data_IF_788577854846
#
_entry.id   IF_788577854846
#
_cell.length_a   1.000
_cell.length_b   1.000
_cell.length_c   1.000
_cell.angle_alpha   90.00
_cell.angle_beta   90.00
_cell.angle_gamma   90.00
#
_symmetry.space_group_name_H-M   'P 1'
#
loop_
_entity.id
_entity.type
_entity.pdbx_description
1 polymer ?
#
# COMPACT_ATOMS: atom_id res chain seq x y z
N UNK A 1 8.96 3.08 -4.55
CA UNK A 1 7.82 4.00 -5.40
C UNK A 1 6.86 4.50 -4.81
N UNK A 2 6.49 4.36 -3.54
CA UNK A 2 5.57 4.78 -2.83
C UNK A 2 5.37 5.96 -1.86
N UNK A 3 5.93 5.90 -0.89
CA UNK A 3 6.72 6.73 -0.44
C UNK A 3 7.27 8.56 -1.11
N UNK A 4 8.12 8.25 -1.99
CA UNK A 4 8.35 9.16 -2.84
C UNK A 4 6.89 9.72 -3.63
N UNK A 5 6.73 8.77 -4.50
CA UNK A 5 5.51 9.26 -5.10
C UNK A 5 4.25 10.34 -4.52
N UNK A 6 4.24 9.91 -2.76
CA UNK A 6 3.56 10.68 -1.87
C UNK A 6 3.73 11.56 -1.71
N UNK A 7 5.59 12.11 -1.71
CA UNK A 7 6.23 13.06 -1.08
C UNK A 7 5.74 13.90 -2.54
N UNK A 8 6.10 13.87 -3.76
CA UNK A 8 6.02 14.20 -5.04
C UNK A 8 4.47 14.94 -5.20
N UNK A 9 3.66 14.40 -4.56
CA UNK A 9 2.10 14.89 -4.15
C UNK A 9 1.94 16.09 -3.61
N UNK A 10 3.09 16.15 -2.88
CA UNK A 10 3.06 16.86 -1.71
C UNK A 10 3.41 18.45 -2.60
N UNK A 11 4.95 17.58 -3.36
CA UNK A 11 5.36 18.94 -4.01
C UNK A 11 4.45 19.94 -5.47
N UNK A 12 3.65 19.11 -5.83
CA UNK A 12 2.78 19.58 -6.33
C UNK A 12 1.71 20.26 -6.27
N UNK A 13 1.44 20.58 -4.87
CA UNK A 13 0.78 21.48 -4.23
C UNK A 13 1.54 22.43 -3.56
N UNK A 14 2.27 22.36 -3.01
CA UNK A 14 3.26 23.49 -1.99
C UNK A 14 4.55 23.79 -2.19
N UNK A 15 5.14 23.56 -3.63
CA UNK A 15 6.30 24.09 -4.43
C UNK A 15 6.28 25.33 -5.03
N UNK A 16 6.77 26.29 -5.02
CA UNK A 16 7.13 27.43 -5.39
C UNK A 16 7.66 27.15 -6.84
N UNK A 17 8.14 26.32 -7.03
CA UNK A 17 9.40 26.75 -8.36
C UNK A 17 8.60 25.47 -9.09
N UNK A 18 8.60 26.28 -10.69
CA UNK A 18 7.75 25.80 -11.48
C UNK A 18 8.93 24.57 -12.29
N UNK A 19 9.97 24.39 -12.43
CA UNK A 19 10.39 23.25 -12.89
C UNK A 19 10.35 21.74 -12.27
N UNK A 20 10.69 22.28 -10.69
CA UNK A 20 9.88 20.64 -9.66
C UNK A 20 8.59 20.31 -9.90
N UNK A 21 7.51 21.17 -9.67
CA UNK A 21 6.08 21.24 -9.81
C UNK A 21 5.65 20.43 -11.10
N UNK A 22 6.37 20.66 -12.11
CA UNK A 22 5.98 19.95 -13.54
C UNK A 22 6.71 18.72 -13.24
N UNK A 23 8.09 18.39 -12.96
CA UNK A 23 9.02 17.40 -12.50
C UNK A 23 7.76 16.34 -11.95
N UNK A 24 7.29 17.12 -10.62
CA UNK A 24 6.36 16.38 -9.75
C UNK A 24 4.81 15.52 -10.28
N UNK A 25 4.85 16.33 -11.03
CA UNK A 25 3.23 16.32 -11.48
C UNK A 25 3.50 14.83 -12.34
N UNK A 26 4.77 14.98 -13.81
CA UNK A 26 4.76 13.92 -14.43
C UNK A 26 5.37 12.65 -13.34
N UNK A 27 6.34 12.48 -12.39
CA UNK A 27 6.83 11.70 -11.66
C UNK A 27 5.60 11.36 -10.86
N UNK A 28 4.71 11.55 -10.37
CA UNK A 28 3.59 11.29 -9.40
C UNK A 28 3.18 10.37 -9.69
N UNK A 29 1.69 10.14 -10.63
CA UNK A 29 1.28 9.17 -11.51
C UNK A 29 2.00 8.25 -12.07
N UNK A 30 3.00 8.15 -12.41
CA UNK A 30 4.11 7.07 -12.88
C UNK A 30 3.96 6.16 -11.87
N UNK A 31 4.94 6.37 -10.65
CA UNK A 31 5.55 6.57 -9.37
C UNK A 31 4.58 5.37 -8.59
N UNK A 32 2.85 6.13 -8.67
CA UNK A 32 2.26 5.42 -7.60
C UNK A 32 0.98 4.89 -8.54
N UNK A 33 1.17 5.01 -9.89
CA UNK A 33 0.69 3.53 -10.66
C UNK A 33 1.50 2.52 -10.83
N UNK A 34 3.02 2.70 -10.86
CA UNK A 34 3.67 1.03 -10.70
C UNK A 34 3.69 0.46 -9.27
N UNK A 35 3.45 1.75 -8.35
CA UNK A 35 3.08 0.81 -6.76
C UNK A 35 1.65 0.42 -6.90
N UNK A 36 0.49 0.87 -7.44
CA UNK A 36 -0.79 0.09 -7.42
C UNK A 36 -0.66 -1.21 -8.36
N UNK A 37 0.23 -1.18 -9.63
CA UNK A 37 0.56 -2.73 -9.99
C UNK A 37 0.74 -3.26 -9.22
N UNK A 38 2.00 -3.39 -8.82
CA UNK A 38 3.11 -3.72 -7.78
C UNK A 38 2.49 -4.74 -6.59
N UNK A 39 1.54 -3.76 -6.11
CA UNK A 39 0.39 -4.37 -4.85
C UNK A 39 -0.63 -5.35 -5.48
N UNK A 40 -1.24 -4.76 -6.63
CA UNK A 40 -2.06 -5.51 -7.56
C UNK A 40 -1.08 -7.19 -7.65
N UNK A 41 -0.42 -7.66 -8.14
CA UNK A 41 0.21 -8.62 -8.85
C UNK A 41 0.67 -8.98 -7.61
N UNK A 42 1.25 -8.34 -5.96
CA UNK A 42 1.13 -9.10 -4.98
C UNK A 42 0.12 -10.03 -4.46
N UNK A 43 -1.36 -9.02 -4.16
CA UNK A 43 -2.08 -9.40 -3.93
C UNK A 43 -2.56 -10.90 -4.70
N UNK A 44 -2.34 -11.12 -5.88
CA UNK A 44 -2.85 -12.03 -6.95
C UNK A 44 -1.73 -13.64 -6.51
N UNK A 45 -0.50 -12.65 -6.03
CA UNK A 45 0.51 -14.20 -5.61
C UNK A 45 0.30 -14.67 -4.73
N UNK A 46 -0.19 -13.62 -3.27
CA UNK A 46 -0.81 -13.64 -2.09
C UNK A 46 -1.86 -15.06 -2.16
N UNK A 47 -2.78 -14.56 -2.68
CA UNK A 47 -4.17 -15.29 -2.70
C UNK A 47 -3.56 -16.86 -3.66
N UNK A 48 -2.55 -17.18 -4.74
CA UNK A 48 -2.13 -17.81 -5.47
C UNK A 48 -1.90 -18.74 -4.06
N UNK A 49 -0.88 -18.04 -3.35
CA UNK A 49 -0.47 -18.87 -2.17
C UNK A 49 -1.06 -19.53 -1.32
N UNK A 50 -2.20 -18.89 -0.76
CA UNK A 50 -3.32 -19.27 -0.22
C UNK A 50 -4.26 -20.60 -0.37
N UNK A 51 -4.65 -20.20 -1.55
CA UNK A 51 -5.31 -21.47 -2.92
C UNK A 51 -4.43 -22.89 -2.73
N UNK A 52 -3.82 -22.63 -3.52
CA UNK A 52 -2.04 -23.74 -3.47
C UNK A 52 -2.03 -24.30 -2.22
N UNK A 53 -2.39 -23.84 -0.72
CA UNK A 53 -1.57 -24.22 0.67
C UNK A 53 -3.49 -24.70 1.14
N UNK A 54 -4.60 -24.83 0.39
CA UNK A 54 -5.94 -24.93 0.87
C UNK A 54 -6.32 -24.30 2.29
N UNK A 55 -5.78 -23.19 2.31
CA UNK A 55 -5.75 -22.07 3.18
C UNK A 55 -7.10 -20.97 3.08
N UNK A 56 -8.15 -20.35 3.79
CA UNK A 56 -9.06 -19.37 3.61
C UNK A 56 -8.61 -18.43 3.63
N UNK A 57 -9.20 -17.27 2.15
CA UNK A 57 -8.29 -16.23 2.32
C UNK A 57 -8.79 -15.07 3.32
N UNK A 58 -10.07 -15.03 4.03
CA UNK A 58 -10.78 -13.80 4.55
C UNK A 58 -10.11 -14.36 5.97
N UNK A 59 -9.33 -15.65 6.62
CA UNK A 59 -9.14 -15.26 7.90
C UNK A 59 -7.72 -15.13 8.14
N UNK A 60 -6.96 -14.13 6.85
CA UNK A 60 -5.26 -14.09 7.09
C UNK A 60 -5.60 -12.67 7.29
N UNK A 61 -5.53 -11.71 8.78
CA UNK A 61 -5.32 -11.02 8.55
C UNK A 61 -4.54 -9.58 7.58
N UNK A 62 -3.46 -10.18 7.02
CA UNK A 62 -2.50 -9.65 5.60
C UNK A 62 -3.50 -9.49 4.56
N UNK A 63 -4.21 -10.83 3.99
CA UNK A 63 -4.79 -10.85 3.08
C UNK A 63 -6.41 -9.64 3.17
N UNK A 64 -7.39 -9.95 4.43
CA UNK A 64 -7.90 -8.80 4.43
C UNK A 64 -7.53 -7.18 4.60
N UNK A 65 -6.61 -7.12 4.92
CA UNK A 65 -5.82 -5.67 5.20
C UNK A 65 -5.39 -5.20 3.76
N UNK A 66 -4.52 -5.67 3.07
CA UNK A 66 -4.06 -5.92 1.74
C UNK A 66 -5.13 -5.50 0.49
N UNK A 67 -6.28 -6.36 1.04
CA UNK A 67 -7.70 -6.06 -0.11
C UNK A 67 -7.97 -4.82 0.22
N UNK A 68 -8.22 -4.76 1.65
CA UNK A 68 -8.81 -2.88 2.05
C UNK A 68 -8.02 -1.79 1.36
N UNK A 69 -6.62 -1.72 1.74
CA UNK A 69 -5.83 -1.19 0.81
C UNK A 69 -5.87 -1.22 -0.77
N UNK A 70 -6.00 -2.21 -1.66
CA UNK A 70 -5.93 -1.82 -2.98
C UNK A 70 -7.43 -1.36 -3.33
N UNK A 71 -8.36 -1.60 -2.63
CA UNK A 71 -9.62 -0.99 -2.98
C UNK A 71 -9.36 0.31 -2.95
N UNK A 72 -9.17 1.15 -1.47
CA UNK A 72 -8.99 2.19 -1.49
C UNK A 72 -7.96 2.78 -2.28
N UNK A 73 -7.19 2.42 -3.07
CA UNK A 73 -5.66 2.60 -3.96
C UNK A 73 -6.60 3.09 -5.35
N UNK A 74 -7.61 2.03 -5.57
CA UNK A 74 -8.57 1.75 -7.09
C UNK A 74 -9.16 3.20 -6.48
N UNK A 75 -9.62 3.52 -5.41
CA UNK A 75 -10.26 4.73 -5.68
C UNK A 75 -9.60 5.87 -5.78
N UNK A 76 -8.76 5.73 -4.93
CA UNK A 76 -7.51 7.15 -5.50
C UNK A 76 -7.44 7.65 -6.38
N UNK A 77 -6.98 5.94 -7.39
CA UNK A 77 -6.10 6.14 -8.70
C UNK A 77 -7.77 6.80 -10.07
N UNK A 78 -8.65 6.85 -9.56
CA UNK A 78 -9.93 7.32 -10.07
C UNK A 78 -9.98 8.08 -9.94
N UNK A 79 -9.80 9.35 -8.90
CA UNK A 79 -10.32 10.40 -8.23
C UNK A 79 -9.95 11.45 -8.86
N UNK A 80 -8.52 11.51 -9.66
CA UNK A 80 -7.71 12.74 -10.32
C UNK A 80 -8.46 13.03 -11.98
N UNK A 81 -9.13 11.83 -12.45
CA UNK A 81 -9.99 12.07 -13.81
C UNK A 81 -11.21 12.71 -13.79
N UNK A 82 -11.70 13.24 -11.85
CA UNK A 82 -12.70 14.39 -11.94
C UNK A 82 -12.46 15.43 -11.57
N UNK A 83 -10.91 16.29 -11.60
CA UNK A 83 -10.72 16.98 -11.09
C UNK A 83 -11.35 18.49 -12.24
N UNK A 84 -11.51 18.30 -13.53
CA UNK A 84 -11.66 19.00 -14.35
C UNK A 84 -12.91 19.69 -14.23
N UNK A 85 -13.64 18.73 -13.88
CA UNK A 85 -15.16 19.11 -13.68
C UNK A 85 -15.47 19.66 -11.75
N UNK A 86 -14.15 19.58 -10.83
CA UNK A 86 -14.40 19.43 -9.46
C UNK A 86 -13.39 19.64 -8.90
N UNK A 87 -12.58 21.01 -8.96
CA UNK A 87 -11.26 21.08 -8.81
C UNK A 87 -11.29 21.26 -7.42
N UNK A 88 -12.25 20.92 -6.32
CA UNK A 88 -12.53 20.89 -4.84
C UNK A 88 -12.02 19.75 -4.75
N UNK A 89 -12.16 18.39 -5.50
CA UNK A 89 -11.91 17.25 -5.08
C UNK A 89 -9.92 16.83 -4.46
N UNK A 90 -9.28 18.20 -5.10
CA UNK A 90 -8.08 17.96 -4.99
C UNK A 90 -7.23 17.95 -3.28
N UNK A 91 -8.42 18.45 -2.40
CA UNK A 91 -8.30 18.53 -1.32
C UNK A 91 -8.23 17.01 -0.96
N UNK A 92 -9.47 16.35 -0.75
CA UNK A 92 -10.28 14.91 -0.44
C UNK A 92 -8.87 13.91 -1.20
N UNK A 93 -8.47 14.32 -2.35
CA UNK A 93 -7.39 13.01 -2.82
C UNK A 93 -5.82 13.40 -2.02
N UNK A 94 -5.74 14.56 -1.59
CA UNK A 94 -4.55 14.88 -0.75
C UNK A 94 -4.75 13.73 0.70
N UNK A 95 -5.89 14.13 1.14
CA UNK A 95 -6.23 13.72 2.44
C UNK A 95 -6.36 12.12 2.89
N UNK A 96 -6.77 11.72 1.37
CA UNK A 96 -7.27 9.98 1.27
C UNK A 96 -5.45 9.70 1.09
N UNK A 97 -5.10 9.78 -0.14
CA UNK A 97 -3.59 8.94 -0.50
C UNK A 97 -2.77 9.28 0.72
N UNK A 98 -3.10 10.80 1.69
CA UNK A 98 -1.77 10.30 2.95
C UNK A 98 -2.40 9.43 3.53
N UNK A 99 -4.06 9.00 4.28
CA UNK A 99 -4.24 8.35 5.01
C UNK A 99 -4.18 7.30 4.31
N UNK A 100 -4.38 6.93 2.75
CA UNK A 100 -4.04 4.98 2.67
C UNK A 100 -2.30 4.63 2.77
N UNK A 101 -1.54 5.79 2.61
CA UNK A 101 0.03 5.26 2.46
C UNK A 101 0.20 5.59 4.13
N UNK A 102 -0.53 5.70 5.38
CA UNK A 102 -0.45 5.81 6.76
C UNK A 102 -0.76 4.34 7.09
N UNK A 103 -2.23 4.04 6.27
CA UNK A 103 -2.66 2.72 6.53
C UNK A 103 -1.80 1.76 5.80
N UNK A 104 -1.12 1.68 4.55
CA UNK A 104 -0.47 0.46 4.51
C UNK A 104 0.82 0.60 4.73
N UNK A 105 1.66 1.54 5.73
CA UNK A 105 2.62 1.42 6.68
C UNK A 105 2.18 1.07 7.18
N UNK A 106 1.41 1.40 8.50
CA UNK A 106 0.85 0.62 9.81
C UNK A 106 0.19 -0.69 9.77
N UNK A 107 -0.32 -1.21 8.58
CA UNK A 107 -0.79 -2.36 8.39
C UNK A 107 0.72 -3.62 7.92
N UNK A 108 1.73 -3.31 7.20
CA UNK A 108 2.57 -3.61 7.12
C UNK A 108 3.20 -3.91 8.65
N UNK A 109 3.84 -2.66 9.09
CA UNK A 109 4.70 -2.97 10.29
C UNK A 109 4.04 -4.18 11.28
N UNK A 110 2.58 -4.06 11.73
CA UNK A 110 2.18 -4.50 12.40
C UNK A 110 1.70 -6.30 12.33
N UNK A 111 1.70 -6.08 10.76
CA UNK A 111 1.57 -8.01 10.57
C UNK A 111 2.73 -8.55 10.56
N UNK A 112 3.72 -7.73 9.71
CA UNK A 112 5.31 -8.17 9.74
C UNK A 112 5.97 -8.40 10.88
N UNK A 113 5.98 -7.89 12.39
CA UNK A 113 5.83 -7.91 14.19
C UNK A 113 5.10 -9.21 14.19
N UNK A 114 3.92 -9.33 13.78
CA UNK A 114 3.42 -10.67 14.25
C UNK A 114 4.01 -11.36 13.19
N UNK A 115 4.08 -11.91 12.31
CA UNK A 115 4.75 -13.01 11.62
C UNK A 115 5.86 -13.34 12.13
N UNK A 116 6.77 -12.54 11.97
CA UNK A 116 8.48 -12.54 12.86
C UNK A 116 8.52 -12.59 14.07
N UNK A 117 7.54 -12.55 15.24
CA UNK A 117 7.34 -13.19 16.47
C UNK A 117 6.61 -14.63 16.43
N UNK A 118 5.70 -15.01 15.84
CA UNK A 118 4.96 -16.15 15.16
C UNK A 118 5.92 -17.08 14.44
N UNK A 119 6.72 -16.96 13.74
CA UNK A 119 7.96 -17.88 13.25
C UNK A 119 9.18 -17.75 14.24
N UNK A 120 9.45 -16.92 14.88
CA UNK A 120 10.63 -17.03 16.37
C UNK A 120 9.96 -17.91 17.10
N UNK A 121 9.11 -17.85 18.04
CA UNK A 121 8.21 -18.84 18.23
C UNK A 121 8.58 -20.30 18.24
N UNK A 122 7.64 -20.28 16.78
CA UNK A 122 7.71 -21.33 16.30
C UNK A 122 8.87 -22.58 15.89
N UNK A 123 9.89 -21.28 15.73
CA UNK A 123 11.08 -22.18 15.40
C UNK A 123 12.00 -22.02 17.09
N UNK A 124 11.47 -21.59 18.26
CA UNK A 124 12.44 -22.61 19.00
C UNK A 124 11.83 -23.18 19.81
N UNK A 125 10.17 -23.20 19.94
CA UNK A 125 9.22 -24.05 19.97
C UNK A 125 9.84 -25.95 19.17
N UNK A 126 10.06 -25.77 18.10
CA UNK A 126 10.60 -26.89 17.28
C UNK A 126 11.91 -26.86 17.87
N UNK A 127 13.24 -26.31 17.82
CA UNK A 127 14.26 -26.68 18.58
C UNK A 127 14.42 -27.26 19.98
N UNK A 128 13.50 -26.38 20.88
CA UNK A 128 13.09 -27.10 22.25
C UNK A 128 12.49 -28.51 22.40
N UNK A 129 11.37 -29.04 21.48
CA UNK A 129 11.29 -30.51 21.24
C UNK A 129 12.65 -31.75 20.52
N UNK A 130 13.41 -31.01 19.37
CA UNK A 130 14.42 -31.75 19.24
C UNK A 130 15.44 -31.92 20.39
N UNK A 131 15.89 -30.78 21.35
CA UNK A 131 16.19 -31.62 22.19
C UNK A 131 16.35 -31.61 24.01
N UNK A 132 15.11 -32.07 23.75
CA UNK A 132 14.42 -33.28 25.03
C UNK A 132 14.30 -34.80 24.21
#
# INVERSE_FOLDING_TARGET
MGGYGTYLGFRIRVSDDVEEKAKAKDLHPKLLGGMFIFFALDAAGGITSLLTSDKPIFESPHAVTGTIGLALLTLQSILPALFEGNPGLRNPHGILGSGIMTYCFLSMLHLDFSWAVIHVTKMLNVISVCVQ
#
